data_IF_638106769033
#
_entry.id   IF_638106769033
#
_cell.length_a   1.000
_cell.length_b   1.000
_cell.length_c   1.000
_cell.angle_alpha   90.00
_cell.angle_beta   90.00
_cell.angle_gamma   90.00
#
_symmetry.space_group_name_H-M   'P 1'
#
loop_
_entity.id
_entity.type
_entity.pdbx_description
1 polymer ?
#
# COMPACT_ATOMS: atom_id res chain seq x y z
N UNK A 1 -11.75 29.35 0.50
CA UNK A 1 -12.00 27.52 0.22
C UNK A 1 -10.06 27.19 0.91
N UNK A 2 -9.95 26.79 1.80
CA UNK A 2 -9.02 26.16 2.41
C UNK A 2 -8.38 25.30 1.33
N UNK A 3 -7.49 25.34 0.84
CA UNK A 3 -6.58 24.44 -0.33
C UNK A 3 -5.27 23.50 0.41
N UNK A 4 -5.36 23.59 1.48
CA UNK A 4 -4.73 23.12 2.73
C UNK A 4 -4.62 21.58 2.22
N UNK A 5 -5.86 21.35 2.15
CA UNK A 5 -6.46 19.92 2.25
C UNK A 5 -6.23 19.17 0.45
N UNK A 6 -5.93 19.60 -0.16
CA UNK A 6 -6.32 19.57 -1.56
C UNK A 6 -4.14 19.13 -2.17
N UNK A 7 -3.34 20.14 -1.14
CA UNK A 7 -1.94 20.23 -1.67
C UNK A 7 -1.51 18.90 -0.77
N UNK A 8 -1.74 18.78 0.72
CA UNK A 8 -1.54 17.64 1.27
C UNK A 8 -2.27 16.15 0.80
N UNK A 9 -2.80 16.12 -0.02
CA UNK A 9 -3.29 15.12 -0.79
C UNK A 9 -2.68 14.70 -1.98
N UNK A 10 -2.22 15.73 -2.41
CA UNK A 10 -1.17 15.72 -3.77
C UNK A 10 0.40 15.37 -3.19
N UNK A 11 0.54 16.10 -2.58
CA UNK A 11 1.96 15.82 -2.06
C UNK A 11 2.08 14.57 -1.10
N UNK A 12 1.24 13.88 -0.59
CA UNK A 12 0.88 12.28 -0.39
C UNK A 12 1.08 11.28 -1.39
N UNK A 13 0.34 11.91 -2.56
CA UNK A 13 -0.12 11.23 -3.56
C UNK A 13 1.45 10.55 -4.51
N UNK A 14 1.99 12.18 -4.63
CA UNK A 14 3.58 12.04 -5.18
C UNK A 14 4.51 11.63 -4.25
N UNK A 15 4.76 11.68 -2.82
CA UNK A 15 5.88 10.96 -2.50
C UNK A 15 5.48 9.23 -2.03
N UNK A 16 4.01 9.49 -1.61
CA UNK A 16 3.85 7.84 -2.01
C UNK A 16 4.17 7.27 -2.95
N UNK A 17 3.72 7.88 -4.55
CA UNK A 17 4.17 7.25 -5.75
C UNK A 17 5.73 6.91 -5.64
N UNK A 18 6.44 7.72 -5.42
CA UNK A 18 7.86 7.80 -5.62
C UNK A 18 8.49 6.78 -5.09
N UNK A 19 7.87 6.65 -3.94
CA UNK A 19 8.52 5.48 -2.98
C UNK A 19 7.97 4.25 -3.43
N UNK A 20 6.90 3.97 -3.73
CA UNK A 20 6.36 2.80 -4.82
C UNK A 20 6.42 2.24 -5.65
N UNK A 21 7.09 3.24 -6.83
CA UNK A 21 7.68 3.23 -8.39
C UNK A 21 9.37 2.54 -8.03
N UNK A 22 10.05 3.16 -6.98
CA UNK A 22 11.05 2.70 -6.28
C UNK A 22 11.12 0.94 -5.85
N UNK A 23 10.84 0.63 -5.30
CA UNK A 23 10.39 -0.64 -4.84
C UNK A 23 10.02 -1.76 -6.21
N UNK A 24 9.33 -1.18 -7.14
CA UNK A 24 8.59 -1.88 -8.01
C UNK A 24 10.10 -1.85 -9.46
N UNK A 25 10.64 -1.01 -9.30
CA UNK A 25 11.64 -0.75 -10.27
C UNK A 25 12.89 -1.76 -9.77
N UNK A 26 13.54 -2.01 -8.69
CA UNK A 26 14.37 -2.63 -7.68
C UNK A 26 13.91 -4.25 -8.12
N UNK A 27 12.57 -4.38 -7.47
CA UNK A 27 12.24 -6.11 -7.73
C UNK A 27 12.45 -6.60 -9.33
N UNK A 28 11.47 -5.49 -10.18
CA UNK A 28 12.14 -5.88 -11.59
C UNK A 28 13.29 -6.40 -11.94
N UNK A 29 14.21 -5.02 -11.57
CA UNK A 29 15.78 -5.40 -11.71
C UNK A 29 16.56 -6.75 -11.29
N UNK A 30 16.04 -6.89 -10.03
CA UNK A 30 16.43 -7.51 -9.31
C UNK A 30 16.30 -8.91 -9.75
N UNK A 31 14.87 -9.11 -10.21
CA UNK A 31 14.12 -10.84 -11.11
C UNK A 31 14.44 -10.87 -12.46
N UNK A 32 14.97 -9.68 -13.06
CA UNK A 32 15.39 -9.60 -14.38
C UNK A 32 17.09 -10.23 -14.64
N UNK A 33 17.69 -10.02 -13.66
CA UNK A 33 18.85 -10.16 -13.44
C UNK A 33 18.27 -11.72 -12.89
N UNK A 34 17.89 -12.26 -12.36
CA UNK A 34 17.64 -13.41 -11.87
C UNK A 34 16.99 -14.44 -13.17
N UNK A 35 16.99 -14.16 -14.41
CA UNK A 35 15.73 -14.50 -15.28
C UNK A 35 16.68 -14.38 -16.26
N UNK A 36 17.19 -13.80 -16.63
CA UNK A 36 18.06 -14.71 -18.38
C UNK A 36 18.84 -15.87 -17.91
N UNK A 37 18.06 -16.61 -17.17
CA UNK A 37 18.30 -18.59 -17.05
C UNK A 37 16.96 -19.23 -17.99
N UNK A 38 15.72 -18.69 -17.74
CA UNK A 38 14.61 -19.09 -18.55
C UNK A 38 13.33 -18.87 -18.61
N UNK A 39 13.40 -18.55 -20.30
CA UNK A 39 12.56 -17.53 -21.25
C UNK A 39 11.32 -18.06 -21.39
N UNK A 40 10.62 -18.83 -20.37
CA UNK A 40 9.45 -19.27 -21.17
C UNK A 40 7.93 -19.24 -19.92
N UNK A 41 8.37 -19.00 -18.51
CA UNK A 41 7.31 -18.38 -17.59
C UNK A 41 7.25 -16.83 -17.03
N UNK A 42 8.24 -16.27 -17.67
CA UNK A 42 8.18 -14.59 -16.84
C UNK A 42 7.17 -13.73 -17.00
N UNK A 43 6.42 -14.38 -18.12
CA UNK A 43 5.34 -12.87 -18.29
C UNK A 43 4.15 -12.90 -17.41
N UNK A 44 3.74 -13.98 -17.03
CA UNK A 44 2.32 -14.34 -16.48
C UNK A 44 2.80 -13.97 -14.89
N UNK A 45 4.08 -14.01 -14.28
CA UNK A 45 4.58 -14.01 -12.94
C UNK A 45 4.55 -13.04 -13.23
N UNK A 46 4.91 -12.05 -14.12
CA UNK A 46 5.32 -10.45 -14.39
C UNK A 46 3.82 -9.44 -13.81
N UNK A 47 2.93 -10.37 -14.63
CA UNK A 47 1.83 -9.21 -14.34
C UNK A 47 0.93 -9.75 -12.98
N UNK A 48 1.40 -10.78 -12.51
CA UNK A 48 0.58 -10.98 -11.04
C UNK A 48 1.67 -10.32 -9.93
N UNK A 49 2.66 -10.74 -9.88
CA UNK A 49 3.75 -9.85 -8.89
C UNK A 49 3.69 -8.60 -9.27
N UNK A 50 4.06 -7.26 -10.14
CA UNK A 50 3.11 -6.69 -10.38
C UNK A 50 2.06 -5.67 -9.63
N UNK A 51 1.04 -6.58 -9.91
CA UNK A 51 -0.29 -6.05 -9.68
C UNK A 51 0.10 -6.24 -8.18
N UNK A 52 0.23 -7.28 -7.51
CA UNK A 52 0.47 -7.66 -6.25
C UNK A 52 0.75 -6.57 -5.02
N UNK A 53 1.96 -6.47 -6.00
CA UNK A 53 2.78 -4.83 -5.38
C UNK A 53 2.28 -3.75 -5.31
N UNK A 54 1.35 -3.49 -5.87
CA UNK A 54 0.30 -2.15 -6.50
C UNK A 54 -0.83 -2.34 -5.31
N UNK A 55 -1.06 -3.46 -5.53
CA UNK A 55 -2.18 -4.00 -4.18
C UNK A 55 -2.00 -3.31 -3.03
N UNK A 56 -0.80 -3.69 -2.39
CA UNK A 56 -0.40 -3.96 -0.96
C UNK A 56 0.37 -2.30 -0.92
N UNK A 57 0.73 -1.56 -1.66
CA UNK A 57 1.12 -0.49 -1.69
C UNK A 57 0.16 0.40 -1.72
N UNK A 58 -1.43 0.04 -2.18
CA UNK A 58 -2.58 1.09 -2.10
C UNK A 58 -2.95 0.86 -0.71
N UNK A 59 -2.32 -0.61 -0.19
CA UNK A 59 -3.56 -1.11 1.38
C UNK A 59 -2.51 -0.31 2.04
N UNK A 60 -1.42 0.12 2.22
CA UNK A 60 -0.45 0.16 3.52
C UNK A 60 -0.58 2.01 3.19
N UNK A 61 -0.56 2.65 2.31
CA UNK A 61 -1.18 3.99 1.77
C UNK A 61 -2.17 4.37 2.12
N UNK A 62 -3.42 3.74 1.72
CA UNK A 62 -4.80 4.05 2.55
C UNK A 62 -4.84 3.52 4.04
N UNK A 63 -3.99 2.94 4.56
CA UNK A 63 -3.92 2.61 6.31
C UNK A 63 -3.09 3.68 7.07
N UNK A 64 -2.07 4.01 6.20
CA UNK A 64 -1.91 4.62 7.19
C UNK A 64 -2.00 6.55 6.95
N UNK A 65 -2.46 6.80 5.97
CA UNK A 65 -3.51 8.10 5.77
C UNK A 65 -4.54 8.12 6.22
N UNK A 66 -5.30 6.91 6.80
CA UNK A 66 -6.44 7.04 7.98
C UNK A 66 -5.99 7.26 9.25
N UNK A 67 -5.18 6.43 9.42
CA UNK A 67 -4.17 6.86 10.70
C UNK A 67 -3.81 8.13 10.96
N UNK A 68 -3.32 9.12 10.50
CA UNK A 68 -2.74 10.42 10.09
C UNK A 68 -3.88 11.20 10.08
N UNK A 69 -5.00 11.04 9.63
CA UNK A 69 -6.38 11.68 8.89
C UNK A 69 -6.64 12.04 10.46
N UNK A 70 -6.93 10.72 11.07
CA UNK A 70 -7.48 10.52 12.19
C UNK A 70 -6.55 11.46 13.47
N UNK A 71 -5.71 10.88 13.65
CA UNK A 71 -4.68 11.81 14.71
C UNK A 71 -4.99 13.52 14.32
N UNK A 72 -4.74 13.79 13.15
CA UNK A 72 -5.07 15.44 12.78
C UNK A 72 -6.38 15.72 13.28
N UNK A 73 -7.17 15.06 13.09
CA UNK A 73 -8.99 15.60 13.26
C UNK A 73 -9.03 16.17 14.95
N UNK A 74 -8.41 14.53 15.76
CA UNK A 74 -8.64 14.39 16.90
C UNK A 74 -7.85 15.14 18.04
N UNK A 75 -6.82 15.27 17.24
CA UNK A 75 -5.12 15.56 18.02
C UNK A 75 -4.63 14.60 18.98
N UNK A 76 -4.95 13.29 19.30
CA UNK A 76 -4.81 12.20 20.02
C UNK A 76 -4.42 10.98 18.77
N UNK A 77 -3.04 10.49 19.15
CA UNK A 77 -1.95 9.65 18.32
C UNK A 77 -2.26 8.73 18.87
N UNK A 78 -2.87 7.99 20.49
CA UNK A 78 -2.96 7.00 21.35
C UNK A 78 -4.12 6.56 20.50
N UNK A 79 -5.36 7.23 20.97
CA UNK A 79 -6.79 7.23 20.30
C UNK A 79 -6.95 6.69 19.11
N UNK A 80 -5.73 7.18 18.08
CA UNK A 80 -5.94 6.77 16.79
C UNK A 80 -5.49 5.72 16.03
N UNK A 81 -4.14 5.49 17.03
CA UNK A 81 -3.85 3.60 17.00
C UNK A 81 -4.66 2.82 17.47
N UNK A 82 -5.65 3.10 18.76
CA UNK A 82 -6.22 1.98 19.09
C UNK A 82 -7.83 1.93 18.53
N UNK A 83 -7.79 3.04 17.55
CA UNK A 83 -8.65 3.26 16.24
C UNK A 83 -8.49 2.16 15.34
N UNK A 84 -6.94 2.30 15.02
CA UNK A 84 -6.61 1.84 13.30
C UNK A 84 -6.35 0.16 13.96
N UNK A 85 -5.62 -0.47 15.02
CA UNK A 85 -5.90 -1.28 15.30
C UNK A 85 -7.24 -2.23 15.27
N UNK A 86 -8.51 -1.76 15.82
CA UNK A 86 -9.49 -2.37 15.17
C UNK A 86 -10.04 -2.52 14.30
N UNK A 87 -9.83 -1.49 13.22
CA UNK A 87 -9.96 -1.54 11.96
C UNK A 87 -8.86 -3.05 11.27
N UNK A 88 -7.66 -2.85 11.44
CA UNK A 88 -7.19 -3.83 11.21
C UNK A 88 -7.34 -5.10 11.06
N UNK A 89 -7.78 -5.47 12.53
CA UNK A 89 -8.69 -6.77 12.83
C UNK A 89 -9.61 -7.03 12.01
N UNK A 90 -10.60 -6.23 12.12
CA UNK A 90 -12.01 -6.57 11.47
C UNK A 90 -11.80 -6.70 9.78
N UNK A 91 -10.82 -5.77 9.37
CA UNK A 91 -10.19 -7.02 7.83
C UNK A 91 -9.47 -7.95 7.53
N UNK A 92 -8.47 -8.23 8.57
CA UNK A 92 -7.98 -9.81 9.03
C UNK A 92 -9.27 -10.79 9.19
N UNK A 93 -10.13 -10.37 9.95
CA UNK A 93 -11.02 -11.41 10.18
C UNK A 93 -12.12 -11.62 9.00
N UNK A 94 -12.39 -10.45 8.45
CA UNK A 94 -13.37 -10.76 7.23
C UNK A 94 -12.92 -10.81 5.75
N UNK A 95 -11.49 -11.01 5.72
CA UNK A 95 -10.81 -11.83 4.76
C UNK A 95 -10.50 -13.77 5.21
N UNK A 96 -10.35 -13.69 6.44
CA UNK A 96 -9.90 -14.94 6.83
C UNK A 96 -11.48 -15.87 6.63
N UNK A 97 -12.64 -15.27 6.93
CA UNK A 97 -13.93 -15.20 6.60
C UNK A 97 -14.27 -15.61 4.59
N UNK A 98 -13.41 -15.18 4.29
CA UNK A 98 -13.57 -15.07 2.69
C UNK A 98 -12.88 -15.86 2.20
N UNK A 99 -12.23 -16.14 2.92
CA UNK A 99 -10.56 -17.69 2.54
C UNK A 99 -10.56 -18.69 2.98
N UNK A 100 -12.27 -18.75 3.63
CA UNK A 100 -12.26 -20.55 4.29
C UNK A 100 -13.59 -20.95 4.04
N UNK A 101 -14.10 -20.27 2.62
CA UNK A 101 -14.98 -20.67 1.38
C UNK A 101 -14.37 -21.31 0.72
#
# INVERSE_FOLDING_TARGET
MDLSPLVAAVALFAASTAIGMANVVKIITIYEAKHELKQGSAGWIRSISGWTLVVFWLLITWFLATIIGDWHVSGDLEGALDRSWLRLQIVLEIMAALGSD
#
